data_IF_200692891514
#
_entry.id   IF_200692891514
#
_cell.length_a   1.000
_cell.length_b   1.000
_cell.length_c   1.000
_cell.angle_alpha   90.00
_cell.angle_beta   90.00
_cell.angle_gamma   90.00
#
_symmetry.space_group_name_H-M   'P 1'
#
loop_
_entity.id
_entity.type
_entity.pdbx_description
1 polymer ?
#
# COMPACT_ATOMS: atom_id res chain seq x y z
N UNK A 1 8.65 17.70 -34.38
CA UNK A 1 8.52 18.57 -33.16
C UNK A 1 7.72 19.38 -32.42
N UNK A 2 6.60 18.50 -31.74
CA UNK A 2 5.84 19.16 -30.71
C UNK A 2 5.36 18.14 -29.43
N UNK A 3 5.84 17.51 -28.78
CA UNK A 3 5.38 16.25 -27.88
C UNK A 3 6.25 16.94 -26.86
N UNK A 4 7.38 17.78 -26.61
CA UNK A 4 8.29 17.81 -25.00
C UNK A 4 7.69 18.74 -24.26
N UNK A 5 6.84 19.42 -24.67
CA UNK A 5 6.20 21.28 -23.82
C UNK A 5 5.31 20.76 -22.97
N UNK A 6 4.55 19.66 -22.67
CA UNK A 6 3.23 19.44 -21.59
C UNK A 6 3.51 18.88 -20.13
N UNK A 7 4.71 18.91 -19.41
CA UNK A 7 5.14 17.72 -18.34
C UNK A 7 5.90 19.00 -17.75
N UNK A 8 6.43 19.97 -18.25
CA UNK A 8 7.25 21.07 -17.34
C UNK A 8 6.52 22.17 -16.78
N UNK A 9 5.19 22.61 -16.97
CA UNK A 9 4.24 23.73 -17.16
C UNK A 9 3.85 23.65 -15.75
N UNK A 10 3.89 22.53 -14.64
CA UNK A 10 3.78 22.70 -13.56
C UNK A 10 4.67 22.90 -12.82
N UNK A 11 5.83 22.86 -13.09
CA UNK A 11 7.01 23.33 -12.57
C UNK A 11 7.46 24.85 -12.28
N UNK A 12 7.01 25.04 -13.18
CA UNK A 12 7.18 26.60 -13.19
C UNK A 12 6.21 27.74 -12.67
N UNK A 13 4.96 27.14 -12.39
CA UNK A 13 3.75 27.84 -11.57
C UNK A 13 4.42 27.81 -10.07
N UNK A 14 5.11 27.18 -9.17
CA UNK A 14 5.68 26.80 -7.75
C UNK A 14 6.30 27.80 -7.72
N UNK A 15 7.22 28.40 -8.01
CA UNK A 15 8.15 29.76 -7.26
C UNK A 15 7.34 30.63 -6.97
N UNK A 16 6.26 31.03 -7.58
CA UNK A 16 5.00 32.34 -6.76
C UNK A 16 4.68 31.86 -5.67
N UNK A 17 5.09 32.88 -4.18
CA UNK A 17 4.23 32.86 -3.15
C UNK A 17 2.74 32.69 -3.06
N UNK A 18 1.84 33.15 -3.86
CA UNK A 18 0.57 33.00 -4.49
C UNK A 18 0.11 31.76 -4.78
N UNK A 19 1.08 31.02 -5.99
CA UNK A 19 0.86 29.96 -6.46
C UNK A 19 1.47 28.49 -5.16
N UNK A 20 2.01 29.10 -4.29
CA UNK A 20 2.19 28.07 -2.84
C UNK A 20 1.09 27.99 -2.30
N UNK A 21 0.46 29.36 -1.91
CA UNK A 21 -0.55 29.68 -0.93
C UNK A 21 -1.76 28.67 -2.28
N UNK A 22 -1.89 29.03 -2.48
CA UNK A 22 -3.30 28.25 -3.63
C UNK A 22 -3.19 26.75 -3.55
N UNK A 23 -1.71 26.11 -3.77
CA UNK A 23 -1.78 24.99 -3.85
C UNK A 23 -1.55 24.38 -2.56
N UNK A 24 -1.37 25.17 -1.48
CA UNK A 24 -1.86 24.55 0.31
C UNK A 24 -3.42 24.58 0.68
N UNK A 25 -4.03 25.46 -0.17
CA UNK A 25 -5.43 25.47 0.32
C UNK A 25 -6.24 24.64 -0.91
N UNK A 26 -5.98 24.09 -1.92
CA UNK A 26 -6.13 23.57 -2.86
C UNK A 26 -5.97 21.81 -2.09
N UNK A 27 -5.03 21.75 -1.82
CA UNK A 27 -4.61 20.21 -1.05
C UNK A 27 -5.23 20.08 0.33
N UNK A 28 -5.69 21.17 1.36
CA UNK A 28 -6.27 21.01 2.05
C UNK A 28 -7.82 20.72 2.02
N UNK A 29 -8.13 21.54 0.78
CA UNK A 29 -9.68 21.48 0.37
C UNK A 29 -10.06 20.20 -0.12
N UNK A 30 -8.84 19.44 -0.31
CA UNK A 30 -9.05 17.96 -1.23
C UNK A 30 -8.76 16.70 0.06
N UNK A 31 -7.95 17.14 0.89
CA UNK A 31 -7.57 15.68 1.62
C UNK A 31 -8.18 15.68 3.01
N UNK A 32 -8.66 17.49 4.02
CA UNK A 32 -9.36 17.27 4.66
C UNK A 32 -11.01 16.54 5.10
N UNK A 33 -11.35 16.73 3.88
CA UNK A 33 -13.01 16.35 3.90
C UNK A 33 -12.63 14.73 3.50
N UNK A 34 -11.93 14.23 3.40
CA UNK A 34 -11.47 12.80 3.28
C UNK A 34 -11.27 11.98 4.21
N UNK A 35 -10.12 13.05 4.92
CA UNK A 35 -9.93 12.55 6.17
C UNK A 35 -11.06 12.45 7.38
N UNK A 36 -11.37 13.26 7.61
CA UNK A 36 -12.63 14.03 8.58
C UNK A 36 -13.60 12.43 8.11
N UNK A 37 -13.76 12.28 6.59
CA UNK A 37 -14.87 11.13 6.63
C UNK A 37 -14.18 9.52 6.93
N UNK A 38 -12.92 9.18 6.78
CA UNK A 38 -12.59 7.84 7.23
C UNK A 38 -12.23 7.96 8.94
N UNK A 39 -11.79 9.28 9.42
CA UNK A 39 -11.97 9.62 11.03
C UNK A 39 -13.02 9.08 11.69
N UNK A 40 -14.21 10.12 10.70
CA UNK A 40 -15.92 9.70 10.91
C UNK A 40 -15.91 7.73 11.22
N UNK A 41 -15.47 7.02 9.99
CA UNK A 41 -16.33 5.69 10.16
C UNK A 41 -15.27 4.88 11.56
N UNK A 42 -13.62 5.30 11.59
CA UNK A 42 -13.12 4.61 12.70
C UNK A 42 -13.61 5.39 14.62
N UNK A 43 -14.59 6.51 14.43
CA UNK A 43 -15.06 5.92 15.71
C UNK A 43 -16.22 5.85 15.39
N UNK A 44 -17.36 6.10 14.41
CA UNK A 44 -18.41 5.17 14.44
C UNK A 44 -18.09 3.63 14.83
N UNK A 45 -17.07 3.08 14.20
CA UNK A 45 -16.67 1.76 14.66
C UNK A 45 -16.05 1.11 15.99
N UNK A 46 -15.78 2.06 16.67
CA UNK A 46 -15.25 2.20 18.14
C UNK A 46 -16.52 2.27 18.84
N UNK A 47 -17.90 3.33 19.00
CA UNK A 47 -18.64 3.29 19.13
C UNK A 47 -19.70 1.93 19.37
N UNK A 48 -19.88 1.49 18.28
CA UNK A 48 -20.69 1.01 17.83
C UNK A 48 -20.08 -0.73 18.83
N UNK A 49 -18.64 -0.98 18.85
CA UNK A 49 -17.58 -2.01 19.42
C UNK A 49 -18.19 -2.00 20.91
N UNK A 50 -17.91 -0.74 21.25
CA UNK A 50 -18.26 -0.43 22.86
C UNK A 50 -19.97 -0.67 23.21
N UNK A 51 -20.61 -0.52 22.40
CA UNK A 51 -21.68 -1.01 22.56
C UNK A 51 -22.11 -2.23 22.49
N UNK A 52 -21.88 -3.07 21.56
CA UNK A 52 -21.57 -4.25 21.79
C UNK A 52 -21.20 -4.91 22.63
N UNK A 53 -19.91 -4.71 22.99
CA UNK A 53 -19.74 -5.02 24.50
C UNK A 53 -20.34 -5.08 26.03
N UNK A 54 -21.12 -3.85 25.67
CA UNK A 54 -21.84 -3.85 27.14
C UNK A 54 -23.06 -4.28 27.09
N UNK A 55 -23.44 -5.02 25.95
CA UNK A 55 -24.90 -5.97 25.72
C UNK A 55 -24.30 -7.00 26.10
N UNK A 56 -23.40 -7.11 25.84
CA UNK A 56 -22.58 -9.26 25.71
C UNK A 56 -22.42 -9.06 27.55
N UNK A 57 -23.12 -8.14 28.24
CA UNK A 57 -22.60 -8.26 29.68
C UNK A 57 -21.43 -7.96 30.54
N UNK A 58 -20.68 -7.67 29.83
CA UNK A 58 -19.12 -7.20 29.62
C UNK A 58 -18.35 -8.38 30.04
N UNK A 59 -18.59 -9.61 29.68
CA UNK A 59 -17.63 -10.55 29.53
C UNK A 59 -16.20 -10.38 29.16
N UNK A 60 -15.29 -10.93 30.32
CA UNK A 60 -13.50 -9.97 30.53
C UNK A 60 -13.22 -11.16 29.12
N UNK A 61 -13.29 -10.23 28.17
CA UNK A 61 -12.02 -10.40 26.83
C UNK A 61 -10.72 -10.93 27.05
N UNK A 62 -9.60 -11.53 26.77
CA UNK A 62 -8.63 -11.45 26.50
C UNK A 62 -8.37 -10.24 25.59
N UNK A 63 -8.15 -8.93 26.61
CA UNK A 63 -7.53 -7.68 26.03
C UNK A 63 -6.28 -7.80 25.16
N UNK A 64 -6.11 -7.39 23.89
CA UNK A 64 -4.73 -7.69 23.43
C UNK A 64 -3.73 -6.69 24.59
N UNK A 65 -2.34 -7.21 24.57
CA UNK A 65 -1.90 -6.93 25.87
C UNK A 65 -0.74 -6.88 25.19
N UNK A 66 -0.02 -5.88 25.44
CA UNK A 66 1.94 -5.23 24.97
C UNK A 66 2.48 -4.73 26.47
N UNK A 67 3.36 -4.91 26.85
CA UNK A 67 4.15 -3.93 27.54
C UNK A 67 5.07 -2.90 27.14
N UNK A 68 5.21 -2.98 26.04
CA UNK A 68 5.62 -1.86 24.81
C UNK A 68 5.42 -1.01 24.96
N UNK A 69 5.81 0.15 24.51
CA UNK A 69 5.33 1.74 24.25
C UNK A 69 4.26 1.93 23.25
N UNK A 70 3.22 2.63 23.78
CA UNK A 70 2.21 2.58 22.50
C UNK A 70 1.57 4.12 22.46
N UNK A 71 1.79 4.67 21.22
CA UNK A 71 1.87 5.96 21.34
C UNK A 71 0.13 6.63 21.41
N UNK A 72 0.01 7.73 22.35
CA UNK A 72 -0.99 8.46 22.48
C UNK A 72 -1.44 8.91 21.60
N UNK A 73 -3.09 9.47 21.18
CA UNK A 73 -3.40 9.99 20.65
C UNK A 73 -3.14 11.41 20.09
N UNK A 74 -2.42 11.95 21.02
CA UNK A 74 -1.79 13.64 20.65
C UNK A 74 -0.46 12.89 19.42
N UNK A 75 0.37 12.05 20.02
CA UNK A 75 1.70 11.53 18.84
C UNK A 75 1.08 11.26 17.57
N UNK A 76 0.06 10.12 17.83
CA UNK A 76 -0.65 9.71 16.34
C UNK A 76 -1.08 10.81 15.53
N UNK A 77 -1.83 11.99 15.94
CA UNK A 77 -2.15 13.20 15.36
C UNK A 77 -0.96 13.50 14.87
N UNK A 78 -0.48 13.91 15.70
CA UNK A 78 1.30 14.64 14.72
C UNK A 78 1.80 13.92 13.74
N UNK A 79 1.87 12.65 13.86
CA UNK A 79 2.52 11.90 12.67
C UNK A 79 1.86 12.13 11.51
N UNK A 80 0.48 11.38 11.76
CA UNK A 80 -0.50 11.89 10.58
C UNK A 80 -0.01 13.17 10.34
N UNK A 81 -0.34 14.27 10.88
CA UNK A 81 0.01 15.77 10.63
C UNK A 81 1.39 15.51 9.66
N UNK A 82 2.33 15.31 10.32
CA UNK A 82 4.00 15.28 9.47
C UNK A 82 3.40 14.62 8.21
N UNK A 83 2.76 13.40 7.45
CA UNK A 83 2.73 12.71 6.93
C UNK A 83 1.74 13.71 5.61
N UNK A 84 1.11 14.32 5.87
CA UNK A 84 0.29 15.10 5.34
C UNK A 84 1.36 16.27 4.78
N UNK A 85 2.16 16.56 5.90
CA UNK A 85 3.31 17.98 5.39
C UNK A 85 4.30 17.46 4.07
N UNK A 86 4.55 16.05 4.50
CA UNK A 86 5.58 15.51 3.53
C UNK A 86 4.96 15.63 2.18
N UNK A 87 3.41 14.86 2.36
CA UNK A 87 3.15 14.36 1.00
C UNK A 87 3.06 16.26 0.32
N UNK A 88 2.39 17.01 1.21
CA UNK A 88 2.34 18.83 0.30
C UNK A 88 3.77 19.67 -0.03
N UNK A 89 5.14 19.00 0.33
CA UNK A 89 6.19 19.35 0.71
C UNK A 89 6.65 18.82 -0.97
N UNK A 90 6.46 17.51 -1.07
CA UNK A 90 6.31 16.57 -2.21
C UNK A 90 6.04 17.36 -3.78
N UNK A 91 4.07 17.58 -3.42
CA UNK A 91 3.40 18.78 -4.36
C UNK A 91 3.96 19.66 -4.25
N UNK A 92 4.51 20.66 -3.78
CA UNK A 92 5.12 21.56 -3.69
C UNK A 92 6.86 21.70 -4.36
N UNK A 93 7.23 20.50 -4.34
CA UNK A 93 8.67 20.66 -4.52
C UNK A 93 8.05 20.08 -6.09
N UNK A 94 7.35 19.81 -6.67
CA UNK A 94 6.77 19.12 -8.10
C UNK A 94 7.52 17.86 -8.10
N UNK A 95 7.07 16.78 -7.47
CA UNK A 95 7.37 15.49 -7.62
C UNK A 95 6.22 14.96 -8.56
N UNK A 96 4.94 15.11 -7.81
CA UNK A 96 3.95 14.61 -8.46
C UNK A 96 3.09 15.81 -8.54
N UNK A 97 1.81 16.09 -9.27
CA UNK A 97 0.81 17.05 -9.20
C UNK A 97 -0.48 16.85 -7.84
N UNK A 98 -0.93 17.69 -7.72
CA UNK A 98 -1.90 17.83 -6.91
C UNK A 98 -2.47 16.83 -6.48
N UNK A 99 -2.71 15.67 -5.52
CA UNK A 99 -3.55 14.56 -5.83
C UNK A 99 -4.69 14.16 -6.07
N UNK A 100 -5.71 13.45 -7.03
CA UNK A 100 -6.80 13.46 -7.35
C UNK A 100 -6.91 11.68 -6.78
N UNK A 101 -7.61 11.85 -5.48
CA UNK A 101 -7.59 10.53 -4.95
C UNK A 101 -8.76 9.40 -5.67
N UNK A 102 -9.39 10.06 -6.22
CA UNK A 102 -10.65 9.22 -7.02
C UNK A 102 -11.56 7.98 -6.07
N UNK A 103 -11.66 8.77 -4.70
CA UNK A 103 -12.71 7.65 -4.49
C UNK A 103 -13.81 7.34 -4.21
N UNK A 104 -14.34 7.80 -5.78
CA UNK A 104 -15.81 8.03 -6.52
C UNK A 104 -16.73 8.77 -6.09
N UNK A 105 -17.67 8.74 -6.67
CA UNK A 105 -18.62 9.85 -6.44
C UNK A 105 -19.27 9.65 -4.95
N UNK A 106 -20.06 10.72 -4.33
CA UNK A 106 -20.70 10.65 -2.98
C UNK A 106 -21.88 8.82 -2.81
N UNK A 107 -22.34 9.07 -3.53
CA UNK A 107 -22.87 7.50 -3.96
C UNK A 107 -22.23 6.10 -3.91
N UNK A 108 -21.17 6.21 -4.63
CA UNK A 108 -20.18 4.91 -4.29
C UNK A 108 -19.27 5.45 -2.71
N UNK A 109 -18.99 6.18 -2.15
CA UNK A 109 -18.86 6.46 -0.99
C UNK A 109 -19.50 5.81 0.21
N UNK A 110 -20.96 5.92 -0.37
CA UNK A 110 -22.22 5.77 0.63
C UNK A 110 -21.71 4.38 0.41
N UNK A 111 -22.46 3.95 -0.81
CA UNK A 111 -22.01 2.36 -0.96
C UNK A 111 -20.90 1.34 -0.11
N UNK A 112 -20.11 1.76 -0.22
CA UNK A 112 -18.80 1.16 0.11
C UNK A 112 -19.01 1.31 2.13
N UNK A 113 -19.22 2.81 2.56
CA UNK A 113 -19.72 2.43 4.01
C UNK A 113 -20.47 1.61 4.25
N UNK A 114 -21.63 1.30 3.24
CA UNK A 114 -22.55 0.50 3.54
C UNK A 114 -22.10 -0.92 3.76
N UNK A 115 -21.63 -1.70 2.78
CA UNK A 115 -20.47 -2.44 2.86
C UNK A 115 -19.77 -2.81 4.17
N UNK A 116 -18.86 -1.85 3.94
CA UNK A 116 -18.01 -1.71 5.44
C UNK A 116 -18.78 -1.97 7.01
N UNK A 117 -19.98 -1.41 7.31
CA UNK A 117 -20.84 -1.51 8.37
C UNK A 117 -21.55 -2.45 8.35
N UNK A 118 -21.64 -3.17 7.55
CA UNK A 118 -22.65 -4.42 6.96
C UNK A 118 -21.71 -5.78 7.86
N UNK A 119 -20.39 -5.53 7.20
CA UNK A 119 -19.70 -6.76 7.88
C UNK A 119 -18.97 -7.10 9.33
N UNK A 120 -18.69 -5.67 9.62
CA UNK A 120 -18.66 -5.55 10.97
C UNK A 120 -19.04 -6.93 11.81
N UNK A 121 -20.04 -6.94 12.35
CA UNK A 121 -20.75 -7.88 12.91
C UNK A 121 -20.16 -9.49 12.63
N UNK A 122 -19.75 -9.62 11.16
CA UNK A 122 -19.53 -10.64 11.49
C UNK A 122 -17.87 -10.71 11.18
N UNK A 123 -17.02 -9.52 11.26
CA UNK A 123 -15.77 -9.56 11.61
C UNK A 123 -15.30 -9.54 13.11
N UNK A 124 -16.15 -9.19 13.85
CA UNK A 124 -16.23 -9.41 15.65
C UNK A 124 -16.28 -10.84 15.87
N UNK A 125 -17.43 -11.48 15.04
CA UNK A 125 -17.72 -13.07 15.65
C UNK A 125 -16.42 -13.71 15.06
N UNK A 126 -16.06 -13.35 14.47
CA UNK A 126 -14.81 -14.21 13.70
C UNK A 126 -13.68 -13.80 14.57
N UNK A 127 -13.38 -12.90 14.93
CA UNK A 127 -12.49 -12.31 16.07
C UNK A 127 -12.81 -12.74 17.23
N UNK A 128 -13.74 -12.80 17.99
CA UNK A 128 -14.19 -13.62 19.32
C UNK A 128 -13.71 -15.28 19.36
N UNK A 129 -13.68 -15.62 18.27
CA UNK A 129 -13.94 -17.39 17.91
C UNK A 129 -12.77 -17.67 17.25
N UNK A 130 -11.91 -16.65 17.29
CA UNK A 130 -10.32 -16.76 16.11
C UNK A 130 -10.75 -17.11 15.07
N UNK A 131 -11.77 -17.48 13.92
CA UNK A 131 -12.20 -18.25 13.16
C UNK A 131 -11.88 -17.72 11.96
N UNK A 132 -10.81 -18.22 11.33
CA UNK A 132 -10.13 -17.33 10.09
C UNK A 132 -10.04 -18.21 8.35
N UNK A 133 -10.50 -19.58 9.01
CA UNK A 133 -10.34 -20.62 7.83
C UNK A 133 -12.01 -20.75 7.05
N UNK A 134 -12.78 -19.43 6.61
CA UNK A 134 -14.26 -19.76 5.91
C UNK A 134 -14.11 -19.64 4.56
N UNK A 135 -12.80 -19.11 3.71
CA UNK A 135 -12.43 -19.30 2.58
C UNK A 135 -11.84 -20.50 2.26
N UNK A 136 -11.55 -21.34 3.01
CA UNK A 136 -11.06 -22.94 2.96
C UNK A 136 -12.02 -23.47 2.70
N UNK A 137 -12.43 -23.97 1.60
CA UNK A 137 -13.43 -24.93 1.31
C UNK A 137 -13.07 -26.32 0.47
N UNK A 138 -13.77 -27.05 -0.01
CA UNK A 138 -13.41 -27.84 -0.93
C UNK A 138 -13.36 -27.24 -2.28
N UNK A 139 -13.99 -26.81 -2.62
CA UNK A 139 -13.95 -25.76 -3.60
C UNK A 139 -12.22 -25.12 -3.81
N UNK A 140 -12.07 -24.41 -3.09
CA UNK A 140 -10.80 -23.44 -3.19
C UNK A 140 -9.54 -24.55 -3.12
N UNK A 141 -9.53 -25.57 -2.04
CA UNK A 141 -8.30 -26.69 -1.69
C UNK A 141 -7.96 -26.74 -3.07
N UNK A 142 -6.36 -27.01 -3.26
CA UNK A 142 -5.54 -26.90 -3.92
C UNK A 142 -5.29 -26.09 -5.21
N UNK A 143 -6.21 -24.78 -5.46
CA UNK A 143 -6.69 -23.84 -6.53
C UNK A 143 -5.70 -22.79 -6.36
N UNK A 144 -5.41 -22.68 -5.02
CA UNK A 144 -4.81 -21.34 -4.37
C UNK A 144 -3.57 -21.78 -3.02
N UNK A 145 -2.69 -21.32 -3.02
CA UNK A 145 -1.33 -21.93 -1.57
C UNK A 145 -2.32 -21.46 -0.73
N UNK A 146 -2.13 -22.96 0.66
CA UNK A 146 -2.62 -22.49 1.86
C UNK A 146 -2.54 -21.47 2.53
N UNK A 147 -1.58 -20.44 2.49
CA UNK A 147 -1.10 -19.04 3.33
C UNK A 147 -2.32 -17.86 2.72
N UNK A 148 -2.62 -18.26 1.25
CA UNK A 148 -3.74 -16.97 0.50
C UNK A 148 -5.24 -17.48 1.25
N UNK A 149 -5.26 -18.87 1.64
CA UNK A 149 -6.82 -19.17 2.40
C UNK A 149 -7.31 -19.06 3.32
N UNK A 150 -7.22 -17.74 3.23
CA UNK A 150 -7.42 -17.55 5.17
C UNK A 150 -8.17 -15.72 5.28
N UNK A 151 -9.03 -15.77 6.22
CA UNK A 151 -9.81 -14.82 6.76
C UNK A 151 -8.68 -13.47 6.99
N UNK A 152 -8.14 -12.81 5.98
CA UNK A 152 -6.86 -11.85 6.27
C UNK A 152 -8.35 -10.57 7.32
N UNK A 153 -7.76 -9.97 8.23
CA UNK A 153 -8.25 -9.34 8.95
C UNK A 153 -9.97 -9.64 9.86
N UNK A 154 -10.17 -10.48 9.72
CA UNK A 154 -10.81 -11.57 9.61
C UNK A 154 -12.00 -11.36 8.82
N UNK A 155 -12.28 -10.68 7.42
CA UNK A 155 -13.62 -10.12 6.68
C UNK A 155 -13.81 -11.03 5.85
N UNK A 156 -14.97 -10.78 5.90
CA UNK A 156 -15.96 -11.70 4.99
C UNK A 156 -15.58 -12.00 3.62
N UNK A 157 -15.40 -13.20 3.18
CA UNK A 157 -14.79 -13.89 1.83
C UNK A 157 -13.09 -13.67 1.73
N UNK A 158 -12.26 -13.02 2.90
CA UNK A 158 -11.05 -12.87 2.32
C UNK A 158 -10.39 -11.86 1.41
N UNK A 159 -10.07 -12.70 0.29
CA UNK A 159 -9.60 -11.63 -0.78
C UNK A 159 -10.39 -12.24 -1.99
N UNK A 160 -11.60 -13.26 -1.92
CA UNK A 160 -11.91 -13.92 -2.83
C UNK A 160 -13.30 -13.68 -3.41
N UNK A 161 -13.18 -12.48 -3.04
CA UNK A 161 -14.88 -11.87 -3.39
C UNK A 161 -14.74 -10.70 -3.82
N UNK A 162 -15.81 -10.22 -4.92
CA UNK A 162 -16.23 -8.78 -5.61
C UNK A 162 -16.50 -7.85 -4.58
N UNK A 163 -17.59 -8.52 -3.49
CA UNK A 163 -17.81 -7.72 -2.29
C UNK A 163 -16.11 -7.69 -1.36
N UNK A 164 -15.49 -8.42 -1.16
CA UNK A 164 -14.16 -7.99 -0.54
C UNK A 164 -13.42 -6.62 -1.18
N UNK A 165 -13.20 -7.00 -2.35
CA UNK A 165 -12.60 -6.04 -3.42
C UNK A 165 -13.27 -4.91 -3.26
N UNK A 166 -14.70 -4.60 -3.48
CA UNK A 166 -15.18 -3.31 -3.12
C UNK A 166 -15.29 -2.91 -1.89
N UNK A 167 -15.05 -3.19 -0.75
CA UNK A 167 -14.54 -2.39 0.04
C UNK A 167 -13.61 -1.99 1.19
N UNK A 168 -12.59 -2.64 0.17
CA UNK A 168 -11.07 -2.77 0.62
C UNK A 168 -10.44 -1.87 1.14
N UNK A 169 -10.65 -0.59 -0.31
CA UNK A 169 -10.06 0.41 -0.24
C UNK A 169 -10.81 0.80 1.09
N UNK A 170 -11.98 1.36 1.21
CA UNK A 170 -12.58 1.90 2.61
C UNK A 170 -12.18 1.32 3.75
N UNK A 171 -11.89 -0.09 3.82
CA UNK A 171 -11.43 -0.71 5.26
C UNK A 171 -9.63 -0.15 5.27
N UNK A 172 -8.94 -0.61 4.54
CA UNK A 172 -7.72 0.07 4.28
C UNK A 172 -7.79 1.76 5.13
N UNK A 173 -8.47 2.40 4.45
CA UNK A 173 -8.39 3.99 4.90
C UNK A 173 -9.01 4.13 6.08
N UNK A 174 -10.28 3.55 6.48
CA UNK A 174 -10.41 3.28 8.17
C UNK A 174 -9.36 2.58 8.88
N UNK A 175 -8.70 2.08 8.94
CA UNK A 175 -7.62 1.39 9.42
C UNK A 175 -6.57 2.46 9.78
N UNK A 176 -5.84 3.20 8.62
CA UNK A 176 -5.04 4.07 8.15
C UNK A 176 -5.83 5.82 8.59
N UNK A 177 -6.99 5.90 8.77
CA UNK A 177 -7.54 7.00 9.47
C UNK A 177 -7.78 8.33 8.23
N UNK A 178 -7.35 7.74 7.38
CA UNK A 178 -7.71 8.45 5.91
C UNK A 178 -6.18 8.86 5.16
N UNK A 179 -5.23 8.34 5.58
CA UNK A 179 -3.45 8.23 5.50
C UNK A 179 -2.81 7.28 4.38
N UNK A 180 -3.96 6.51 3.65
CA UNK A 180 -3.16 5.44 3.30
C UNK A 180 -2.39 5.59 1.96
N UNK A 181 -3.83 7.01 1.25
CA UNK A 181 -3.54 7.15 0.05
C UNK A 181 -1.96 7.57 -0.13
N UNK A 182 -1.64 9.02 0.94
CA UNK A 182 -0.55 10.07 1.47
C UNK A 182 0.56 9.01 1.50
N UNK A 183 0.55 7.47 2.20
CA UNK A 183 1.73 6.90 2.40
C UNK A 183 2.08 6.24 1.31
N UNK A 184 0.91 5.44 0.12
CA UNK A 184 1.47 5.03 -0.85
C UNK A 184 2.09 5.85 -1.95
N UNK A 185 1.37 7.22 -1.85
CA UNK A 185 2.42 8.22 -2.82
C UNK A 185 3.87 8.45 -2.22
N UNK A 186 4.18 8.35 -0.66
CA UNK A 186 5.79 8.27 -0.33
C UNK A 186 6.81 7.69 -1.48
N UNK A 187 6.34 6.64 -2.08
CA UNK A 187 6.68 6.08 -2.68
C UNK A 187 7.07 6.38 -4.75
N UNK A 188 5.78 7.79 -4.74
CA UNK A 188 6.21 8.48 -6.03
C UNK A 188 7.85 8.49 -5.77
N UNK A 189 7.98 9.91 -5.15
CA UNK A 189 9.32 10.52 -5.20
C UNK A 189 10.89 9.40 -5.27
N UNK A 190 10.18 8.27 -4.92
CA UNK A 190 11.50 7.18 -4.97
C UNK A 190 11.73 6.92 -6.28
N UNK A 191 10.48 6.60 -7.73
CA UNK A 191 10.44 6.08 -8.47
C UNK A 191 11.25 7.41 -9.76
N UNK A 192 11.05 8.66 -9.10
CA UNK A 192 11.13 9.53 -10.21
C UNK A 192 12.79 9.84 -9.93
N UNK A 193 13.65 9.50 -8.98
CA UNK A 193 15.37 9.76 -9.58
C UNK A 193 15.49 8.19 -10.90
N UNK A 194 14.94 7.57 -10.95
CA UNK A 194 15.38 6.63 -11.80
C UNK A 194 14.55 6.56 -13.35
N UNK A 195 13.67 7.32 -12.80
CA UNK A 195 12.98 8.01 -14.17
C UNK A 195 12.90 8.95 -14.90
N UNK A 196 13.99 10.23 -14.46
CA UNK A 196 14.29 11.89 -14.44
C UNK A 196 14.70 11.32 -15.97
N UNK A 197 14.27 12.41 -16.56
CA UNK A 197 15.06 12.55 -17.81
C UNK A 197 14.79 11.69 -19.18
N UNK A 198 14.46 10.34 -18.69
CA UNK A 198 14.19 8.98 -19.27
C UNK A 198 12.43 9.29 -20.17
N UNK A 199 12.09 9.12 -21.89
CA UNK A 199 10.99 8.82 -22.08
C UNK A 199 10.06 7.69 -21.31
N UNK A 200 8.96 7.92 -20.59
CA UNK A 200 8.07 7.23 -19.63
C UNK A 200 7.53 6.04 -20.44
N UNK A 201 7.11 6.13 -21.91
CA UNK A 201 7.06 4.83 -22.66
C UNK A 201 7.83 4.01 -22.87
N UNK A 202 9.21 3.96 -23.13
CA UNK A 202 10.42 3.36 -23.11
C UNK A 202 10.30 2.53 -21.29
N UNK A 203 9.95 2.94 -20.46
CA UNK A 203 10.22 2.58 -18.95
C UNK A 203 9.11 0.89 -19.14
N UNK A 204 9.45 0.53 -17.79
CA UNK A 204 8.39 -0.18 -17.59
C UNK A 204 8.51 -0.45 -16.05
N UNK A 205 7.03 -0.79 -15.32
CA UNK A 205 7.19 -1.10 -13.90
C UNK A 205 6.11 -1.76 -13.88
N UNK A 206 6.33 -3.12 -12.63
CA UNK A 206 5.68 -3.93 -12.00
C UNK A 206 5.34 -3.74 -10.98
N UNK A 207 4.14 -3.93 -10.73
CA UNK A 207 3.26 -3.56 -9.28
C UNK A 207 3.06 -4.66 -8.86
N UNK A 208 3.46 -5.33 -7.41
CA UNK A 208 3.34 -6.79 -7.07
C UNK A 208 2.76 -6.57 -5.92
N UNK A 209 1.08 -7.55 -6.22
CA UNK A 209 0.21 -7.54 -5.06
C UNK A 209 -0.76 -5.77 -4.94
N UNK A 210 -0.34 -5.97 -6.89
CA UNK A 210 -1.47 -4.24 -7.11
C UNK A 210 -3.05 -4.76 -6.20
N UNK A 211 -3.49 -5.18 -5.64
CA UNK A 211 -4.80 -5.48 -5.19
C UNK A 211 -5.91 -4.71 -6.19
N UNK A 212 -6.47 -4.01 -5.45
CA UNK A 212 -7.62 -2.69 -6.04
C UNK A 212 -7.22 -1.92 -6.85
N UNK A 213 -5.57 -1.63 -7.17
CA UNK A 213 -4.93 -0.83 -8.37
C UNK A 213 -4.67 0.94 -7.45
N UNK A 214 -4.97 1.16 -6.18
CA UNK A 214 -4.82 2.43 -5.48
C UNK A 214 -3.88 2.88 -6.02
N UNK A 215 -2.65 2.18 -5.68
CA UNK A 215 -1.25 2.63 -5.71
C UNK A 215 -0.88 3.19 -7.36
N UNK A 216 -1.56 1.96 -8.41
CA UNK A 216 -1.23 2.41 -9.78
C UNK A 216 -2.18 3.43 -10.61
N UNK A 217 -2.98 3.89 -9.93
CA UNK A 217 -4.02 5.29 -9.92
C UNK A 217 -3.13 6.90 -9.45
N UNK A 218 -2.57 6.44 -8.86
CA UNK A 218 -1.36 7.61 -8.28
C UNK A 218 -0.33 7.57 -9.25
N UNK A 219 -0.07 6.29 -9.36
CA UNK A 219 1.64 6.17 -9.96
C UNK A 219 0.76 6.64 -11.31
N UNK A 220 -0.44 6.71 -11.91
CA UNK A 220 -0.52 6.85 -13.86
C UNK A 220 -1.02 8.68 -14.03
N UNK A 221 -0.88 9.23 -12.25
CA UNK A 221 -1.75 10.97 -12.47
C UNK A 221 0.16 11.36 -12.77
N UNK A 222 1.23 10.94 -12.52
CA UNK A 222 2.68 11.00 -12.74
C UNK A 222 3.12 10.72 -14.07
N UNK A 223 2.94 9.58 -13.79
CA UNK A 223 3.19 8.46 -15.57
C UNK A 223 2.39 8.27 -16.73
N UNK A 224 1.64 8.87 -16.88
CA UNK A 224 0.41 8.43 -17.29
C UNK A 224 0.49 7.62 -18.91
N UNK A 225 2.00 7.72 -19.21
CA UNK A 225 1.80 6.61 -20.53
C UNK A 225 3.04 5.53 -20.19
N UNK A 226 2.94 5.69 -18.81
CA UNK A 226 4.08 4.32 -18.42
C UNK A 226 3.75 2.83 -18.14
N UNK A 227 4.46 2.74 -19.35
CA UNK A 227 3.68 0.77 -19.13
C UNK A 227 3.73 0.10 -18.12
N UNK A 228 2.94 -0.03 -17.30
CA UNK A 228 2.36 -0.40 -15.93
C UNK A 228 2.29 -2.10 -16.15
N UNK A 229 2.38 -3.14 -15.62
CA UNK A 229 2.26 -4.09 -15.37
C UNK A 229 1.92 -4.24 -13.77
N UNK A 230 0.53 -4.88 -13.33
CA UNK A 230 0.13 -4.82 -12.17
C UNK A 230 -0.65 -6.57 -11.74
N UNK A 231 0.00 -6.77 -10.52
CA UNK A 231 0.05 -8.43 -10.61
C UNK A 231 -0.44 -8.54 -8.97
N UNK A 232 -1.38 -9.61 -9.17
CA UNK A 232 -2.36 -9.95 -8.00
C UNK A 232 -2.76 -11.46 -7.63
N UNK A 233 -2.63 -12.07 -6.61
CA UNK A 233 -3.51 -13.41 -7.01
C UNK A 233 -5.22 -13.44 -7.04
N UNK A 234 -5.60 -12.09 -6.29
CA UNK A 234 -6.99 -12.39 -6.30
C UNK A 234 -7.68 -11.63 -7.97
N UNK A 235 -7.90 -12.68 -8.32
CA UNK A 235 -9.14 -12.45 -9.58
C UNK A 235 -10.44 -11.53 -9.29
N UNK A 236 -11.05 -11.12 -8.24
CA UNK A 236 -11.99 -9.84 -8.10
C UNK A 236 -11.27 -8.97 -7.68
N UNK A 237 -10.01 -8.92 -7.47
CA UNK A 237 -9.66 -7.44 -7.17
C UNK A 237 -8.57 -6.88 -8.21
N UNK A 238 -8.32 -7.58 -9.36
CA UNK A 238 -7.66 -7.53 -10.27
C UNK A 238 -8.89 -7.26 -11.79
N UNK A 239 -10.36 -7.85 -11.22
CA UNK A 239 -11.87 -7.46 -12.11
C UNK A 239 -11.84 -5.78 -11.46
N UNK A 240 -11.58 -6.05 -10.31
CA UNK A 240 -11.87 -4.44 -9.49
C UNK A 240 -11.06 -3.29 -10.13
N UNK A 241 -9.45 -3.37 -10.40
CA UNK A 241 -8.81 -2.47 -10.42
C UNK A 241 -9.05 -2.63 -12.11
N UNK A 242 -9.47 -3.80 -12.90
CA UNK A 242 -9.54 -3.18 -14.09
C UNK A 242 -10.44 -2.00 -14.60
N UNK A 243 -11.76 -2.15 -13.95
CA UNK A 243 -12.78 -1.08 -13.72
C UNK A 243 -12.47 0.47 -13.62
N UNK A 244 -11.49 0.09 -12.32
CA UNK A 244 -11.17 1.43 -11.65
C UNK A 244 -9.99 2.16 -12.58
N UNK A 245 -8.76 1.44 -13.42
CA UNK A 245 -8.50 1.59 -13.91
C UNK A 245 -8.67 2.10 -15.24
N UNK A 246 -9.68 1.72 -16.02
CA UNK A 246 -10.18 2.32 -17.44
C UNK A 246 -10.01 2.98 -17.90
N UNK A 247 -9.62 4.18 -17.34
CA UNK A 247 -9.42 5.38 -18.10
C UNK A 247 -8.03 5.64 -18.29
N UNK A 248 -7.05 4.99 -17.58
CA UNK A 248 -5.72 5.03 -17.89
C UNK A 248 -5.45 3.74 -18.94
N UNK A 249 -4.25 4.45 -19.78
CA UNK A 249 -3.99 3.53 -20.97
C UNK A 249 -2.23 2.52 -20.67
N UNK A 250 -1.70 1.76 -21.20
CA UNK A 250 -0.61 1.17 -21.26
C UNK A 250 -0.60 0.46 -20.06
N UNK A 251 -1.83 0.06 -19.62
CA UNK A 251 -2.22 -0.91 -18.32
C UNK A 251 -2.31 -2.35 -18.49
N UNK A 252 -1.66 -3.25 -18.08
CA UNK A 252 -1.62 -4.80 -18.05
C UNK A 252 -2.01 -5.53 -16.66
N UNK A 253 -2.63 -6.21 -16.65
CA UNK A 253 -2.78 -7.22 -15.28
C UNK A 253 -2.74 -8.79 -15.64
N UNK A 254 -1.76 -9.53 -14.60
CA UNK A 254 -1.71 -10.66 -14.51
C UNK A 254 -2.37 -11.54 -13.12
N UNK A 255 -3.05 -12.23 -12.74
CA UNK A 255 -3.58 -12.83 -12.08
C UNK A 255 -2.50 -13.93 -11.84
N UNK A 256 -1.94 -13.81 -10.87
CA UNK A 256 -0.56 -15.00 -10.07
C UNK A 256 -0.16 -14.55 -9.06
N UNK A 257 1.19 -15.56 -8.63
CA UNK A 257 1.26 -15.66 -7.09
C UNK A 257 2.87 -14.88 -7.35
N UNK A 258 3.28 -13.82 -6.21
CA UNK A 258 4.64 -13.44 -6.54
C UNK A 258 5.87 -14.44 -6.09
N UNK A 259 5.48 -15.18 -5.70
CA UNK A 259 6.74 -15.82 -5.82
C UNK A 259 7.09 -17.28 -7.19
N UNK A 260 6.08 -16.81 -7.94
CA UNK A 260 6.18 -17.36 -9.28
C UNK A 260 5.91 -16.46 -10.54
N UNK A 261 6.40 -15.41 -10.95
CA UNK A 261 6.10 -14.48 -11.89
C UNK A 261 6.06 -14.68 -13.08
N UNK A 262 5.24 -15.12 -14.35
CA UNK A 262 5.70 -14.72 -15.90
C UNK A 262 5.67 -13.68 -16.09
N UNK A 263 7.38 -13.36 -15.87
CA UNK A 263 8.12 -12.11 -16.49
C UNK A 263 9.65 -11.92 -16.70
N UNK A 264 10.03 -12.24 -17.72
CA UNK A 264 11.02 -12.45 -18.37
C UNK A 264 12.07 -11.29 -16.78
N UNK A 265 13.86 -11.97 -17.19
CA UNK A 265 14.42 -11.43 -16.27
C UNK A 265 14.92 -10.21 -16.86
N UNK A 266 14.76 -9.02 -16.03
CA UNK A 266 16.14 -7.36 -16.56
C UNK A 266 14.94 -7.42 -17.35
N UNK A 267 13.71 -7.34 -17.45
CA UNK A 267 12.53 -6.53 -18.02
C UNK A 267 11.52 -4.88 -17.39
N UNK A 268 12.23 -5.07 -16.31
CA UNK A 268 11.72 -3.68 -15.10
C UNK A 268 12.17 -2.78 -15.01
N UNK A 269 12.53 -1.40 -15.55
CA UNK A 269 13.55 -0.06 -15.00
C UNK A 269 12.98 -0.19 -13.47
N UNK A 270 11.23 -0.66 -12.85
CA UNK A 270 10.95 -0.56 -11.33
C UNK A 270 10.54 -1.36 -10.95
N UNK A 271 10.14 -2.01 -9.84
CA UNK A 271 9.24 -3.09 -8.99
C UNK A 271 8.62 -2.04 -8.01
N UNK A 272 7.17 -1.89 -7.81
CA UNK A 272 7.10 -2.21 -6.34
C UNK A 272 6.10 -2.68 -5.88
N UNK A 273 5.77 -2.58 -4.25
CA UNK A 273 5.16 -3.79 -3.66
C UNK A 273 4.12 -2.90 -2.45
N UNK A 274 3.07 -2.15 -2.70
CA UNK A 274 2.32 -1.89 -1.11
C UNK A 274 1.54 -2.89 -0.43
N UNK A 275 2.18 -2.83 0.87
CA UNK A 275 1.65 -3.81 1.55
C UNK A 275 0.97 -5.24 1.35
N UNK A 276 2.17 -5.59 0.80
CA UNK A 276 2.18 -7.08 0.91
C UNK A 276 3.20 -8.48 1.45
N UNK A 277 4.05 -7.51 1.73
CA UNK A 277 5.11 -8.16 2.38
C UNK A 277 4.72 -8.65 3.88
N UNK A 278 4.12 -8.25 4.64
CA UNK A 278 3.65 -8.44 5.65
C UNK A 278 3.06 -9.49 6.01
N UNK A 279 1.99 -9.56 4.76
CA UNK A 279 0.65 -11.08 4.28
C UNK A 279 1.64 -12.57 3.92
N UNK A 280 3.01 -12.68 3.60
CA UNK A 280 3.63 -13.63 3.16
C UNK A 280 4.48 -13.98 4.34
N UNK A 281 4.05 -15.43 3.92
CA UNK A 281 4.85 -16.77 5.02
C UNK A 281 6.50 -16.14 4.79
N UNK A 282 7.05 -16.17 5.90
CA UNK A 282 9.27 -15.92 5.71
C UNK A 282 9.58 -16.11 4.41
N UNK A 283 9.22 -17.77 4.21
CA UNK A 283 10.22 -18.56 2.44
C UNK A 283 9.26 -17.75 1.59
N UNK A 284 7.96 -17.37 1.16
CA UNK A 284 7.01 -17.10 0.37
C UNK A 284 7.85 -15.44 0.09
N UNK A 285 7.89 -14.67 1.10
CA UNK A 285 8.63 -13.39 1.13
C UNK A 285 9.82 -13.38 0.95
N UNK A 286 11.09 -14.09 0.99
CA UNK A 286 12.16 -13.98 0.67
C UNK A 286 12.34 -14.81 -1.21
N UNK A 287 11.19 -15.64 -1.06
CA UNK A 287 10.96 -15.87 -3.08
C UNK A 287 10.37 -15.00 -3.84
N UNK A 288 9.47 -14.00 -3.51
CA UNK A 288 9.19 -12.83 -3.48
C UNK A 288 9.98 -11.80 -4.02
N UNK A 289 10.85 -11.63 -2.82
CA UNK A 289 11.89 -10.72 -2.89
C UNK A 289 12.65 -11.31 -4.14
N UNK A 290 13.42 -11.87 -4.19
CA UNK A 290 14.09 -12.73 -5.32
C UNK A 290 13.90 -12.59 -6.24
N UNK A 291 12.36 -12.83 -6.77
CA UNK A 291 11.82 -12.58 -8.41
C UNK A 291 11.68 -10.76 -8.87
N UNK A 292 11.76 -10.19 -7.06
CA UNK A 292 11.51 -8.69 -7.59
C UNK A 292 12.92 -8.35 -8.42
N UNK A 293 14.00 -8.78 -7.58
CA UNK A 293 15.50 -8.86 -8.07
C UNK A 293 15.45 -9.72 -9.53
N UNK A 294 14.93 -10.68 -9.79
CA UNK A 294 14.75 -11.23 -10.91
C UNK A 294 14.56 -9.95 -12.33
N UNK A 295 13.80 -9.43 -11.78
CA UNK A 295 12.85 -8.58 -13.46
C UNK A 295 13.72 -7.11 -13.22
N UNK A 296 14.50 -7.14 -12.17
CA UNK A 296 14.71 -5.36 -12.61
C UNK A 296 16.05 -6.01 -13.00
N UNK A 297 15.90 -4.93 -14.19
CA UNK A 297 17.32 -4.69 -15.20
C UNK A 297 18.08 -3.92 -14.36
N UNK A 298 19.55 -4.73 -14.72
CA UNK A 298 21.25 -3.34 -14.29
C UNK A 298 20.81 -1.84 -13.63
N UNK A 299 20.78 -1.21 -12.72
CA UNK A 299 20.02 0.12 -12.85
C UNK A 299 18.66 0.25 -12.44
N UNK A 300 18.04 -0.88 -12.19
CA UNK A 300 16.55 -0.83 -11.75
C UNK A 300 16.05 -0.39 -10.34
N UNK A 301 15.05 -0.04 -9.67
CA UNK A 301 15.02 0.10 -8.47
C UNK A 301 13.47 -1.04 -8.14
N UNK A 302 13.52 -1.62 -6.94
CA UNK A 302 12.32 -1.54 -6.26
C UNK A 302 11.99 -0.70 -5.01
N UNK A 303 10.54 -0.71 -4.82
CA UNK A 303 10.12 0.28 -3.67
C UNK A 303 9.06 -0.48 -2.61
N UNK A 304 9.41 -1.05 -1.87
CA UNK A 304 8.43 -1.21 -0.63
C UNK A 304 7.77 -0.03 0.06
N UNK A 305 6.76 -0.31 0.31
CA UNK A 305 5.95 0.12 0.99
C UNK A 305 5.03 -0.72 2.00
N UNK A 306 5.45 -0.76 3.11
CA UNK A 306 4.63 -1.87 3.97
C UNK A 306 4.53 -1.07 5.54
N UNK A 307 3.95 -1.78 6.74
CA UNK A 307 4.34 -1.49 8.12
C UNK A 307 5.51 -1.26 8.26
N UNK A 308 5.74 -0.09 9.60
CA UNK A 308 7.07 -0.32 10.41
C UNK A 308 7.34 -1.33 10.44
N UNK A 309 8.10 -1.99 11.42
CA UNK A 309 9.30 -3.18 11.99
C UNK A 309 9.63 -2.66 13.06
N UNK A 310 9.95 -3.74 14.39
CA UNK A 310 10.94 -3.34 15.19
C UNK A 310 11.99 -2.57 15.05
N UNK A 311 12.28 -1.44 16.27
CA UNK A 311 13.28 -0.93 16.11
C UNK A 311 13.00 0.50 15.37
N UNK A 312 12.48 0.31 14.09
CA UNK A 312 12.17 1.45 13.68
C UNK A 312 11.66 2.78 14.06
N UNK A 313 10.70 2.69 15.25
CA UNK A 313 10.12 4.08 16.26
C UNK A 313 9.69 3.12 17.79
N UNK A 314 10.38 3.37 18.52
CA UNK A 314 10.56 2.79 20.07
C UNK A 314 9.26 3.34 20.15
N UNK A 315 8.37 4.43 20.13
CA UNK A 315 6.79 4.84 20.86
C UNK A 315 5.90 3.72 20.06
N UNK A 316 6.39 3.34 18.78
CA UNK A 316 4.91 2.18 18.45
C UNK A 316 5.58 1.07 18.81
N UNK A 317 5.77 0.50 19.21
CA UNK A 317 6.63 -1.18 19.75
C UNK A 317 4.94 -1.63 20.11
N UNK A 318 4.43 -0.95 20.74
CA UNK A 318 3.72 -1.52 21.27
C UNK A 318 2.60 -1.86 20.28
N UNK A 319 2.23 -0.92 19.48
CA UNK A 319 0.94 -0.56 18.27
C UNK A 319 1.85 -2.00 17.54
N UNK A 320 2.77 -2.52 17.13
CA UNK A 320 2.86 -3.10 16.44
C UNK A 320 2.80 -4.78 16.95
N UNK A 321 3.16 -4.58 18.58
CA UNK A 321 2.57 -6.13 19.03
C UNK A 321 1.12 -6.57 19.50
N UNK A 322 -0.10 -4.91 19.19
CA UNK A 322 -1.28 -5.33 19.28
C UNK A 322 -1.79 -5.50 18.21
N UNK A 323 -1.18 -5.09 16.85
CA UNK A 323 -1.56 -5.38 15.99
C UNK A 323 -2.31 -6.78 15.12
N UNK A 324 -1.23 -7.98 15.20
CA UNK A 324 -1.51 -9.14 14.85
C UNK A 324 -2.62 -9.83 15.95
N UNK A 325 -2.61 -9.04 16.91
CA UNK A 325 -3.55 -9.73 18.26
C UNK A 325 -5.54 -9.29 17.64
N UNK A 326 -5.24 -7.92 17.23
CA UNK A 326 -6.85 -7.39 16.86
C UNK A 326 -7.04 -8.46 15.45
N UNK A 327 -6.11 -7.98 14.76
CA UNK A 327 -6.37 -8.65 13.40
C UNK A 327 -5.74 -9.88 12.78
N UNK A 328 -6.39 -10.75 11.97
CA UNK A 328 -5.74 -12.37 11.59
C UNK A 328 -4.58 -11.92 10.64
N UNK A 329 -3.64 -11.40 11.17
CA UNK A 329 -2.17 -11.36 10.11
C UNK A 329 -1.36 -12.02 10.86
N UNK A 330 -1.20 -13.73 10.41
CA UNK A 330 -0.53 -14.76 10.80
C UNK A 330 0.90 -14.68 10.65
N UNK A 331 1.17 -13.53 9.24
CA UNK A 331 2.90 -13.26 8.74
C UNK A 331 3.79 -12.38 9.30
N UNK A 332 2.50 -11.35 9.89
CA UNK A 332 3.43 -10.31 10.88
C UNK A 332 4.39 -10.11 11.30
N UNK A 333 3.91 -10.83 12.76
CA UNK A 333 5.32 -11.04 13.58
C UNK A 333 6.77 -11.16 12.90
N UNK A 334 6.46 -12.09 12.17
CA UNK A 334 8.13 -12.40 11.36
C UNK A 334 8.37 -11.42 10.52
N UNK A 335 7.29 -10.48 9.69
CA UNK A 335 7.18 -9.23 9.04
C UNK A 335 8.49 -8.54 10.04
N UNK A 336 7.31 -8.01 11.03
CA UNK A 336 8.06 -6.96 11.84
C UNK A 336 9.95 -7.50 12.28
N UNK A 337 10.22 -8.35 12.16
CA UNK A 337 11.76 -9.00 12.60
C UNK A 337 12.60 -9.48 11.55
N UNK A 338 12.09 -9.60 9.96
CA UNK A 338 12.74 -9.61 8.78
C UNK A 338 13.58 -8.39 8.81
N UNK A 339 15.14 -8.51 8.28
CA UNK A 339 16.29 -7.87 7.74
C UNK A 339 15.96 -7.98 6.24
N UNK A 340 15.27 -6.65 6.06
CA UNK A 340 15.57 -6.40 4.73
C UNK A 340 16.77 -5.97 4.30
N UNK A 341 17.72 -5.53 4.64
CA UNK A 341 18.86 -5.42 4.33
C UNK A 341 19.79 -6.62 3.94
N UNK A 342 19.89 -7.52 4.86
CA UNK A 342 20.38 -8.89 4.35
C UNK A 342 19.67 -9.46 3.28
N UNK A 343 18.58 -9.83 3.35
CA UNK A 343 17.87 -10.24 2.30
C UNK A 343 18.21 -9.48 0.88
N UNK A 344 18.51 -8.14 1.37
CA UNK A 344 18.31 -7.68 -0.03
C UNK A 344 20.19 -7.64 -0.75
N UNK A 345 20.66 -8.08 -0.12
CA UNK A 345 21.94 -8.51 -0.62
C UNK A 345 21.95 -9.98 -0.87
N UNK A 346 21.44 -10.76 -0.23
CA UNK A 346 21.26 -11.93 -0.83
C UNK A 346 20.58 -12.16 -2.09
N UNK A 347 19.97 -10.93 -2.62
CA UNK A 347 19.45 -11.04 -3.97
C UNK A 347 19.95 -10.71 -4.33
N UNK A 348 21.31 -9.78 -4.05
CA UNK A 348 21.87 -9.01 -5.19
C UNK A 348 21.63 -7.31 -5.27
N UNK A 349 20.61 -6.78 -4.83
CA UNK A 349 20.22 -5.34 -4.47
C UNK A 349 20.94 -5.14 -3.40
N UNK A 350 21.28 -3.83 -3.13
CA UNK A 350 21.74 -2.71 -3.06
C UNK A 350 20.54 -2.20 -1.87
N UNK A 351 20.31 -1.70 -0.49
CA UNK A 351 19.69 -0.80 0.28
C UNK A 351 20.22 1.03 0.24
N UNK A 352 19.20 1.42 -0.49
CA UNK A 352 19.67 2.74 -0.67
C UNK A 352 19.31 3.45 0.56
N UNK A 353 18.02 3.16 0.94
CA UNK A 353 17.02 4.31 1.95
C UNK A 353 15.70 3.22 2.77
N UNK A 354 15.66 4.19 3.73
CA UNK A 354 14.05 3.80 4.22
C UNK A 354 13.13 5.48 4.58
N UNK A 355 12.24 5.61 4.01
CA UNK A 355 11.20 7.02 4.60
C UNK A 355 10.25 6.47 5.56
N UNK A 356 9.93 7.18 6.85
CA UNK A 356 9.04 6.86 7.38
C UNK A 356 7.80 7.58 6.65
N UNK A 357 6.75 6.61 6.56
CA UNK A 357 5.37 7.44 6.43
C UNK A 357 4.43 6.54 7.62
N UNK A 358 4.32 7.86 8.54
CA UNK A 358 3.40 7.41 9.68
C UNK A 358 3.64 5.70 10.60
N UNK A 359 2.74 4.88 9.80
CA UNK A 359 2.64 3.67 10.43
C UNK A 359 3.13 2.61 9.83
N UNK A 360 4.16 3.61 8.74
CA UNK A 360 4.13 2.66 7.44
C UNK A 360 5.99 3.06 7.18
N UNK A 361 6.69 2.53 6.37
CA UNK A 361 7.61 2.89 5.80
C UNK A 361 7.51 2.71 4.46
N UNK A 362 8.82 3.22 3.77
CA UNK A 362 9.38 3.17 1.99
C UNK A 362 10.69 2.73 1.99
N UNK A 363 10.77 1.48 1.82
CA UNK A 363 12.23 0.88 1.66
C UNK A 363 12.56 0.99 0.19
N UNK A 364 13.74 1.36 -0.21
CA UNK A 364 14.32 1.51 -1.60
C UNK A 364 15.35 0.99 -1.58
N UNK A 365 15.30 0.13 -2.59
CA UNK A 365 16.58 -0.91 -2.93
C UNK A 365 16.68 -0.83 -4.44
N UNK A 366 18.17 -0.92 -4.91
CA UNK A 366 18.40 -0.26 -6.62
C UNK A 366 19.57 -1.76 -7.08
N UNK A 367 18.82 -2.90 -8.05
CA UNK A 367 20.10 -3.45 -8.50
C UNK A 367 21.01 -2.57 -9.21
N UNK A 368 22.32 -2.95 -8.56
CA UNK A 368 23.45 -2.66 -9.36
C UNK A 368 23.40 -2.57 -10.98
N UNK A 369 24.04 -1.31 -11.49
CA UNK A 369 24.33 -1.06 -12.51
C UNK A 369 25.51 -2.16 -13.31
N UNK A 370 25.29 -3.40 -14.11
CA UNK A 370 26.67 -3.80 -15.10
C UNK A 370 27.80 -2.35 -15.39
N UNK A 371 28.54 -2.80 -14.57
CA UNK A 371 30.00 -2.20 -14.97
C UNK A 371 29.92 -2.82 -16.74
N UNK A 372 30.11 -1.67 -17.52
CA UNK A 372 30.47 -1.82 -18.86
C UNK A 372 31.85 -1.87 -18.96
N UNK A 373 32.46 -2.85 -18.55
CA UNK A 373 34.14 -3.44 -18.38
C UNK A 373 34.40 -2.90 -19.80
N UNK A 374 35.03 -1.34 -19.81
CA UNK A 374 35.75 -0.96 -21.05
C UNK A 374 37.16 -2.15 -21.18
N UNK A 375 37.36 -2.10 -22.33
CA UNK A 375 37.70 -3.24 -22.76
C UNK A 375 39.85 -2.37 -22.77
N UNK A 376 40.41 -2.98 -21.37
CA UNK A 376 41.52 -2.03 -21.73
C UNK A 376 42.33 -2.77 -23.21
N UNK A 377 42.54 -1.65 -23.77
CA UNK A 377 43.80 -2.29 -25.18
C UNK A 377 44.78 -1.67 -24.56
#
# INVERSE_FOLDING_TARGET
MAGAIKTDRWKRGMSNPLSRIATRVAYGASQLPRVAWYVGHSLAMRRLAETARRRDGGAARQHAHTKAPVPDRRRLYADMAMLFWQDLANVEAGLYPLPADHDGSLFTLIHRSRLFFEDLPAIHRRRERRAHNEVLSEETRGKRPRYYLQNFHFQSGGWMTDDSAERYDTQVEVLFNGTANATRRQALPQLREVFAGRDQRKLRLLDLGCGTGRFLDLLKQVWPRLPTLGLDMSEPYIRHAKRHLKRWSWMRFIVGKAEAIPVPDNSQDAVTSIFLFHELPPKVRRIAFSECARFLKPGGRLVLVDSLQHGDQPDYEGLLDLFPQNYHEPYYLSYTNEDFCALAADCGLTYIRTVKAFVSKVMVFDKPATKTGHPHL
#
